data_IF_176858946035
#
_entry.id   IF_176858946035
#
_cell.length_a   1.000
_cell.length_b   1.000
_cell.length_c   1.000
_cell.angle_alpha   90.00
_cell.angle_beta   90.00
_cell.angle_gamma   90.00
#
_symmetry.space_group_name_H-M   'P 1'
#
loop_
_entity.id
_entity.type
_entity.pdbx_description
1 polymer ?
#
# COMPACT_ATOMS: atom_id res chain seq x y z
N UNK A 1 -10.89 -17.00 -36.80
CA UNK A 1 -10.66 -17.29 -35.55
C UNK A 1 -9.52 -17.20 -35.01
N UNK A 2 -9.36 -15.64 -34.22
CA UNK A 2 -8.14 -15.22 -33.38
C UNK A 2 -8.31 -15.76 -32.15
N UNK A 3 -7.23 -16.66 -31.64
CA UNK A 3 -6.79 -16.76 -30.64
C UNK A 3 -6.72 -15.95 -29.62
N UNK A 4 -7.65 -16.43 -28.30
CA UNK A 4 -7.63 -15.42 -27.31
C UNK A 4 -6.17 -15.27 -26.93
N UNK A 5 -5.91 -13.86 -26.97
CA UNK A 5 -4.56 -13.46 -26.72
C UNK A 5 -4.40 -13.11 -24.97
N UNK A 6 -4.57 -14.19 -24.53
CA UNK A 6 -4.14 -14.54 -23.05
C UNK A 6 -2.93 -14.78 -22.65
N UNK A 7 -1.85 -13.83 -22.83
CA UNK A 7 -0.63 -14.20 -22.14
C UNK A 7 -0.72 -14.26 -20.22
N UNK A 8 -0.13 -15.36 -20.30
CA UNK A 8 0.32 -16.40 -19.21
C UNK A 8 0.53 -14.99 -18.07
N UNK A 9 0.08 -14.88 -16.32
CA UNK A 9 -0.20 -14.13 -16.11
C UNK A 9 1.60 -13.99 -14.97
N UNK A 10 2.10 -13.10 -14.88
CA UNK A 10 3.28 -12.98 -14.43
C UNK A 10 3.60 -12.49 -13.26
N UNK A 11 2.90 -11.51 -13.07
CA UNK A 11 3.00 -10.55 -11.77
C UNK A 11 1.77 -10.74 -11.23
N UNK A 12 1.36 -10.42 -9.91
CA UNK A 12 0.27 -9.78 -8.99
C UNK A 12 0.94 -8.51 -8.35
N UNK A 13 0.85 -7.63 -8.66
CA UNK A 13 1.49 -6.10 -8.28
C UNK A 13 0.03 -5.73 -7.14
N UNK A 14 0.43 -5.32 -5.77
CA UNK A 14 -0.40 -4.81 -4.83
C UNK A 14 0.01 -3.37 -4.32
N UNK A 15 -1.12 -2.48 -3.92
CA UNK A 15 -0.73 -1.46 -3.48
C UNK A 15 -1.69 -1.10 -2.54
N UNK A 16 -1.22 -1.52 -1.45
CA UNK A 16 -2.17 -1.10 -0.18
C UNK A 16 -2.10 -0.23 0.95
N UNK A 17 -3.05 0.75 0.80
CA UNK A 17 -2.87 1.77 1.71
C UNK A 17 -3.89 1.89 2.88
N UNK A 18 -3.99 3.01 3.56
CA UNK A 18 -4.92 3.07 4.85
C UNK A 18 -6.20 3.29 4.12
N UNK A 19 -6.63 3.32 3.00
CA UNK A 19 -7.80 3.49 2.38
C UNK A 19 -8.57 3.14 1.62
N UNK A 20 -7.72 2.46 0.89
CA UNK A 20 -7.64 1.46 -0.56
C UNK A 20 -6.78 0.45 -0.80
N UNK A 21 -7.02 -0.36 -1.60
CA UNK A 21 -5.80 -1.47 -2.05
C UNK A 21 -5.96 -1.35 -3.60
N UNK A 22 -5.11 -0.90 -4.62
CA UNK A 22 -5.05 -1.35 -5.92
C UNK A 22 -4.58 -2.43 -6.44
N UNK A 23 -4.95 -3.47 -6.96
CA UNK A 23 -4.24 -4.80 -7.33
C UNK A 23 -4.36 -4.87 -8.82
N UNK A 24 -3.25 -5.32 -9.73
CA UNK A 24 -3.26 -5.45 -10.97
C UNK A 24 -2.61 -7.03 -11.03
N UNK A 25 -3.06 -7.72 -12.38
CA UNK A 25 -2.99 -8.74 -12.86
C UNK A 25 -1.96 -8.40 -13.86
N UNK A 26 -0.51 -8.83 -14.04
CA UNK A 26 0.26 -8.47 -15.14
C UNK A 26 0.91 -9.86 -16.38
N UNK A 27 0.75 -9.23 -17.24
CA UNK A 27 1.23 -10.45 -18.26
C UNK A 27 2.30 -10.68 -18.39
N UNK A 28 3.46 -11.45 -18.96
CA UNK A 28 4.75 -11.47 -19.09
C UNK A 28 5.35 -10.37 -19.60
N UNK A 29 4.64 -10.21 -21.02
CA UNK A 29 4.87 -9.03 -21.70
C UNK A 29 4.34 -7.12 -21.44
N UNK A 30 4.08 -7.61 -20.22
CA UNK A 30 4.13 -6.38 -19.42
C UNK A 30 2.50 -5.78 -19.20
N UNK A 31 1.53 -6.59 -19.95
CA UNK A 31 -0.01 -6.56 -20.41
C UNK A 31 -0.60 -6.46 -19.32
N UNK A 32 -1.70 -5.32 -18.83
CA UNK A 32 -2.77 -5.70 -18.11
C UNK A 32 -4.36 -6.76 -17.87
N UNK A 33 -3.80 -7.58 -17.39
CA UNK A 33 -4.91 -8.67 -17.89
C UNK A 33 -6.08 -8.41 -16.57
N UNK A 34 -6.23 -7.99 -15.83
CA UNK A 34 -7.12 -7.19 -14.94
C UNK A 34 -6.44 -6.62 -13.88
N UNK A 35 -7.76 -5.78 -13.34
CA UNK A 35 -7.47 -5.05 -12.08
C UNK A 35 -8.75 -4.82 -11.10
N UNK A 36 -8.39 -4.87 -9.95
CA UNK A 36 -9.66 -4.45 -9.10
C UNK A 36 -8.75 -3.25 -7.83
N UNK A 37 -9.96 -2.95 -7.31
CA UNK A 37 -9.93 -1.96 -6.07
C UNK A 37 -10.89 -2.38 -5.08
N UNK A 38 -9.96 -2.37 -3.62
CA UNK A 38 -10.62 -2.97 -2.57
C UNK A 38 -10.80 -1.90 -1.35
N UNK A 39 -11.17 -1.97 -0.12
CA UNK A 39 -10.83 -1.08 0.94
C UNK A 39 -9.67 -1.27 1.48
N UNK A 40 -9.50 -0.55 2.33
CA UNK A 40 -7.42 -0.30 3.21
C UNK A 40 -7.27 -1.86 3.18
N UNK A 41 -5.87 -1.85 3.47
CA UNK A 41 -5.36 -3.37 3.96
C UNK A 41 -4.57 -2.85 5.10
N UNK A 42 -4.19 -1.89 5.68
CA UNK A 42 -3.24 -1.48 6.69
C UNK A 42 -3.07 -2.18 7.56
N UNK A 43 -2.74 -3.24 8.43
CA UNK A 43 -2.74 -4.17 9.43
C UNK A 43 -2.15 -3.44 10.30
N UNK A 44 -2.38 -2.14 10.73
CA UNK A 44 -2.14 -1.31 11.89
C UNK A 44 -3.11 -0.77 12.03
N UNK A 45 -4.20 -0.55 11.24
CA UNK A 45 -5.71 0.03 11.48
C UNK A 45 -6.41 -0.69 11.63
N UNK A 46 -6.57 -2.63 11.12
CA UNK A 46 -7.67 -3.08 10.80
C UNK A 46 -7.23 -4.37 11.49
N UNK A 47 -6.28 -4.46 11.94
CA UNK A 47 -5.34 -5.90 12.31
C UNK A 47 -5.25 -6.74 11.11
N UNK A 48 -4.33 -7.71 11.60
CA UNK A 48 -3.50 -8.79 10.52
C UNK A 48 -4.66 -9.26 9.52
N UNK A 49 -5.88 -9.89 10.46
CA UNK A 49 -6.94 -10.80 9.59
C UNK A 49 -7.56 -9.91 9.00
N UNK A 50 -8.03 -8.78 9.73
CA UNK A 50 -8.50 -7.91 8.59
C UNK A 50 -7.91 -6.98 7.14
N UNK A 51 -6.68 -6.95 7.40
CA UNK A 51 -6.05 -6.67 6.32
C UNK A 51 -6.04 -7.72 5.47
N UNK A 52 -5.66 -8.71 5.89
CA UNK A 52 -5.43 -10.20 4.79
C UNK A 52 -7.11 -10.38 4.26
N UNK A 53 -8.45 -10.17 4.87
CA UNK A 53 -9.44 -10.14 4.08
C UNK A 53 -9.88 -9.08 3.07
N UNK A 54 -9.16 -8.01 3.73
CA UNK A 54 -9.24 -6.89 2.20
C UNK A 54 -8.17 -7.42 1.02
N UNK A 55 -7.14 -7.54 1.53
CA UNK A 55 -6.31 -8.17 0.55
C UNK A 55 -7.23 -8.94 -0.58
N UNK A 56 -7.42 -10.10 0.11
CA UNK A 56 -7.64 -11.34 -0.49
C UNK A 56 -9.38 -10.93 -1.56
N UNK A 57 -10.15 -10.26 -1.10
CA UNK A 57 -11.23 -9.67 -1.85
C UNK A 57 -10.95 -9.15 -3.15
N UNK A 58 -9.83 -8.10 -2.91
CA UNK A 58 -9.34 -7.56 -4.12
C UNK A 58 -8.40 -8.38 -4.84
N UNK A 59 -7.39 -9.00 -4.46
CA UNK A 59 -7.02 -9.90 -5.01
C UNK A 59 -7.66 -10.86 -6.00
N UNK A 60 -8.84 -11.51 -5.25
CA UNK A 60 -9.78 -12.23 -5.73
C UNK A 60 -10.28 -11.93 -6.78
N UNK A 61 -11.18 -10.78 -6.71
CA UNK A 61 -11.63 -9.51 -7.62
C UNK A 61 -10.71 -9.77 -9.17
N UNK A 62 -9.47 -9.17 -9.28
CA UNK A 62 -8.42 -9.04 -9.68
C UNK A 62 -8.41 -10.29 -11.12
N UNK A 63 -8.32 -11.40 -10.20
CA UNK A 63 -7.97 -12.54 -10.90
C UNK A 63 -8.91 -12.84 -11.59
N UNK A 64 -10.38 -12.59 -11.26
CA UNK A 64 -11.71 -13.15 -11.61
C UNK A 64 -11.71 -11.99 -13.29
N UNK A 65 -11.32 -10.63 -12.98
CA UNK A 65 -10.96 -9.74 -14.03
C UNK A 65 -10.16 -10.18 -15.38
N UNK A 66 -9.21 -10.48 -14.78
CA UNK A 66 -8.25 -11.52 -15.70
C UNK A 66 -8.66 -12.58 -16.60
N UNK A 67 -9.94 -12.93 -16.15
CA UNK A 67 -10.11 -14.19 -16.81
C UNK A 67 -9.30 -16.14 -16.35
N UNK A 68 -8.10 -15.64 -15.41
CA UNK A 68 -7.61 -16.70 -15.64
C UNK A 68 -7.97 -17.48 -14.68
N UNK A 69 -7.60 -18.71 -15.16
CA UNK A 69 -8.27 -20.28 -14.35
C UNK A 69 -7.50 -20.37 -12.90
N UNK A 70 -8.56 -20.81 -12.08
CA UNK A 70 -8.28 -20.48 -10.69
C UNK A 70 -6.64 -21.15 -10.24
N UNK A 71 -6.45 -21.90 -11.00
CA UNK A 71 -5.25 -22.81 -10.12
C UNK A 71 -4.49 -22.47 -11.37
N UNK A 72 -4.14 -21.48 -11.92
CA UNK A 72 -2.67 -20.48 -12.81
C UNK A 72 -2.62 -19.42 -12.12
N UNK A 73 -2.53 -19.25 -10.99
CA UNK A 73 -2.29 -17.75 -9.98
C UNK A 73 -0.67 -17.27 -10.60
N UNK A 74 -0.25 -15.96 -10.77
CA UNK A 74 0.94 -15.49 -11.41
C UNK A 74 1.85 -15.98 -10.28
N UNK A 75 2.83 -16.27 -10.96
CA UNK A 75 3.74 -17.03 -10.28
C UNK A 75 4.82 -15.52 -8.88
N UNK A 76 4.57 -15.42 -9.12
CA UNK A 76 5.43 -13.54 -8.29
C UNK A 76 4.38 -12.58 -8.14
N UNK A 77 4.51 -12.63 -6.63
CA UNK A 77 3.63 -11.40 -6.27
C UNK A 77 4.59 -10.04 -5.38
N UNK A 78 4.30 -8.74 -6.02
CA UNK A 78 4.93 -7.77 -5.10
C UNK A 78 3.79 -7.12 -4.53
N UNK A 79 3.97 -6.80 -3.28
CA UNK A 79 3.17 -6.44 -2.17
C UNK A 79 3.63 -5.21 -1.29
N UNK A 80 3.21 -3.39 -2.04
CA UNK A 80 3.50 -2.33 -1.61
C UNK A 80 3.14 -2.09 -0.49
N UNK A 81 2.49 -2.09 0.74
CA UNK A 81 1.73 -2.04 1.73
C UNK A 81 2.26 -0.98 3.00
N UNK A 82 1.43 -0.30 3.24
CA UNK A 82 1.72 0.70 4.54
C UNK A 82 1.24 -0.33 5.39
N UNK A 83 2.40 0.18 6.43
CA UNK A 83 2.40 0.12 7.66
C UNK A 83 3.73 -1.39 7.88
N UNK A 84 4.01 -1.62 6.65
CA UNK A 84 5.46 -2.75 6.39
C UNK A 84 6.45 -1.32 6.92
N UNK A 85 6.66 -1.18 8.25
CA UNK A 85 7.82 -0.25 8.53
C UNK A 85 9.00 -0.45 9.09
N UNK A 86 8.57 -1.91 10.04
CA UNK A 86 9.94 -2.52 10.70
C UNK A 86 10.54 -3.71 10.14
N UNK A 87 11.23 -4.80 10.90
CA UNK A 87 11.51 -6.04 10.16
C UNK A 87 10.06 -6.96 10.68
N UNK A 88 9.65 -6.58 11.90
CA UNK A 88 8.92 -7.28 12.22
C UNK A 88 7.66 -7.35 11.61
N UNK A 89 7.39 -6.04 10.71
CA UNK A 89 6.07 -5.94 10.09
C UNK A 89 5.74 -6.99 8.59
N UNK A 90 7.62 -6.65 8.02
CA UNK A 90 7.86 -7.50 6.81
C UNK A 90 7.41 -8.87 7.13
N UNK A 91 8.33 -9.66 8.08
CA UNK A 91 7.89 -11.08 8.37
C UNK A 91 6.32 -11.33 9.25
N UNK A 92 6.12 -10.56 9.84
CA UNK A 92 4.28 -11.22 9.73
C UNK A 92 3.21 -10.81 8.83
N UNK A 93 3.52 -9.99 8.33
CA UNK A 93 3.25 -9.81 6.42
C UNK A 93 3.58 -10.75 5.35
N UNK A 94 4.23 -11.23 5.58
CA UNK A 94 5.42 -12.19 4.69
C UNK A 94 4.47 -13.30 4.97
N UNK A 95 4.81 -14.20 6.77
CA UNK A 95 4.53 -15.25 6.71
C UNK A 95 2.89 -15.38 6.47
N UNK A 96 1.60 -14.51 6.97
CA UNK A 96 0.14 -14.35 6.73
C UNK A 96 0.23 -14.71 5.27
N UNK A 97 0.83 -13.58 3.49
CA UNK A 97 0.79 -13.73 2.77
C UNK A 97 0.98 -14.98 1.96
N UNK A 98 1.90 -15.43 2.35
CA UNK A 98 2.26 -16.84 1.91
C UNK A 98 1.19 -18.04 2.52
N UNK A 99 0.75 -17.59 3.66
CA UNK A 99 -0.48 -18.45 3.83
C UNK A 99 -1.42 -18.83 3.24
N UNK A 100 -1.60 -17.90 2.44
CA UNK A 100 -2.92 -17.76 1.20
C UNK A 100 -2.75 -17.94 -0.41
N UNK A 101 -1.27 -17.99 -0.33
CA UNK A 101 -0.80 -18.65 -1.39
C UNK A 101 -1.77 -17.99 -3.33
N UNK A 102 -1.50 -16.54 -2.47
CA UNK A 102 -1.93 -15.44 -3.69
C UNK A 102 -0.37 -16.10 -4.77
N UNK A 103 0.58 -16.25 -4.70
CA UNK A 103 1.32 -16.20 -5.75
C UNK A 103 2.53 -17.68 -4.87
N UNK A 104 3.50 -17.98 -5.80
CA UNK A 104 4.58 -18.60 -5.26
C UNK A 104 5.83 -18.29 -4.88
N UNK A 105 5.88 -16.87 -5.41
CA UNK A 105 7.13 -15.90 -4.53
C UNK A 105 6.74 -14.77 -4.23
N UNK A 106 6.62 -14.15 -3.14
CA UNK A 106 6.69 -13.28 -2.81
C UNK A 106 6.94 -12.46 -2.28
N UNK A 107 7.36 -10.57 -2.64
CA UNK A 107 8.18 -9.31 -2.23
C UNK A 107 7.30 -8.82 -2.05
N UNK A 108 7.49 -8.35 -0.11
CA UNK A 108 6.78 -7.48 0.67
C UNK A 108 7.81 -6.35 0.76
N UNK A 109 7.00 -5.64 0.56
CA UNK A 109 7.67 -3.84 0.62
C UNK A 109 6.93 -2.48 1.29
N UNK A 110 7.09 -1.80 1.93
CA UNK A 110 6.42 -0.85 2.16
C UNK A 110 5.93 0.19 1.16
N UNK A 111 4.58 0.54 1.15
CA UNK A 111 3.91 1.59 0.03
C UNK A 111 5.05 3.08 -0.30
N UNK A 112 5.73 3.28 0.41
CA UNK A 112 7.00 4.39 0.02
C UNK A 112 7.59 3.98 -1.09
N UNK A 113 7.92 2.50 -1.62
CA UNK A 113 8.59 2.35 -2.63
C UNK A 113 8.06 1.82 -3.65
N UNK A 114 6.54 1.92 -3.53
CA UNK A 114 5.92 1.72 -4.75
C UNK A 114 5.82 3.33 -5.59
N UNK A 115 5.54 4.40 -4.53
CA UNK A 115 5.94 5.94 -4.85
C UNK A 115 6.77 6.09 -5.79
N UNK A 116 8.03 5.74 -4.90
CA UNK A 116 9.20 6.16 -5.69
C UNK A 116 9.50 5.32 -6.54
N UNK A 117 9.24 4.27 -6.91
CA UNK A 117 9.14 3.86 -8.39
C UNK A 117 8.56 4.21 -9.56
N UNK A 118 7.31 4.76 -8.96
CA UNK A 118 6.23 5.27 -10.26
C UNK A 118 6.85 6.93 -10.05
N UNK A 119 7.54 7.52 -9.70
CA UNK A 119 8.08 9.09 -9.49
C UNK A 119 9.87 8.87 -9.99
N UNK A 120 10.35 8.01 -10.22
CA UNK A 120 11.90 8.21 -10.45
C UNK A 120 12.66 7.32 -11.45
N UNK A 121 12.50 7.89 -12.68
CA UNK A 121 13.17 7.04 -14.08
C UNK A 121 14.47 6.29 -13.30
N UNK A 122 14.88 7.31 -12.56
CA UNK A 122 16.48 6.52 -12.15
C UNK A 122 16.23 4.95 -11.72
N UNK A 123 15.17 5.09 -11.02
CA UNK A 123 15.38 3.87 -10.04
C UNK A 123 15.70 3.91 -8.68
N UNK A 124 16.43 5.15 -8.41
CA UNK A 124 16.76 5.60 -6.53
C UNK A 124 16.16 7.43 -6.48
N UNK A 125 16.50 7.78 -5.75
CA UNK A 125 15.93 9.25 -4.98
C UNK A 125 14.93 8.72 -3.31
N UNK A 126 14.55 10.14 -3.10
CA UNK A 126 13.73 9.51 -2.21
C UNK A 126 12.11 10.03 -2.55
N UNK A 127 11.45 8.96 -2.15
CA UNK A 127 9.53 9.02 -1.60
C UNK A 127 9.27 9.34 -1.02
N UNK A 128 8.27 9.94 -1.15
CA UNK A 128 7.23 10.89 0.48
C UNK A 128 6.03 10.83 -0.01
N UNK A 129 5.30 9.65 0.97
CA UNK A 129 3.65 9.58 1.01
C UNK A 129 3.11 10.51 2.04
N UNK A 130 2.06 11.33 1.28
CA UNK A 130 1.73 12.16 2.03
C UNK A 130 0.38 11.76 2.11
N UNK A 131 -0.70 10.74 2.79
CA UNK A 131 -1.74 10.61 2.98
C UNK A 131 -2.68 10.69 3.99
N UNK A 132 -3.23 9.30 5.05
CA UNK A 132 -3.86 9.31 5.81
C UNK A 132 -3.14 9.84 7.12
N UNK A 133 -1.43 9.05 7.16
CA UNK A 133 0.07 9.60 7.84
C UNK A 133 0.78 10.10 6.75
N UNK A 134 1.69 10.04 6.99
CA UNK A 134 3.16 10.29 6.40
C UNK A 134 4.27 9.45 6.22
N UNK A 135 5.25 8.50 5.19
CA UNK A 135 6.25 7.91 5.81
C UNK A 135 6.80 8.33 4.02
N UNK A 136 8.20 8.17 4.36
CA UNK A 136 9.25 8.69 3.36
C UNK A 136 10.47 6.97 3.23
N UNK A 137 10.71 6.93 2.25
CA UNK A 137 12.20 6.25 2.02
C UNK A 137 12.97 6.81 0.73
N UNK A 138 14.38 6.52 1.49
CA UNK A 138 15.66 7.19 0.22
C UNK A 138 15.68 5.43 -0.56
N UNK A 139 16.22 5.44 -1.41
CA UNK A 139 17.22 4.56 -2.48
C UNK A 139 18.02 5.19 -3.04
N UNK A 140 19.49 4.50 -2.62
CA UNK A 140 20.64 5.07 -3.55
C UNK A 140 20.64 4.69 -4.66
N UNK A 141 21.47 5.00 -5.68
CA UNK A 141 22.00 4.59 -6.74
C UNK A 141 22.51 2.98 -6.89
N UNK A 142 23.48 2.48 -5.52
CA UNK A 142 24.25 2.01 -4.98
C UNK A 142 22.64 0.23 -4.70
N UNK A 143 21.34 0.71 -4.91
CA UNK A 143 20.32 -0.12 -4.04
C UNK A 143 20.77 -0.14 -2.67
N UNK A 144 21.11 0.63 -2.00
CA UNK A 144 20.91 1.16 -0.70
C UNK A 144 19.72 1.76 0.28
N UNK A 145 19.14 1.15 0.87
CA UNK A 145 17.84 1.84 1.37
C UNK A 145 17.64 2.31 2.81
N UNK A 146 17.20 3.57 2.82
CA UNK A 146 16.96 4.29 4.30
C UNK A 146 15.66 4.20 4.36
N UNK A 147 14.82 4.03 5.25
CA UNK A 147 13.37 4.26 5.85
C UNK A 147 13.45 4.90 6.89
N UNK A 148 12.35 5.56 6.59
CA UNK A 148 11.84 6.87 7.81
C UNK A 148 11.02 6.22 8.86
N UNK A 149 10.95 5.37 9.48
CA UNK A 149 9.65 4.78 9.81
C UNK A 149 8.44 5.54 10.51
N UNK A 150 7.15 5.61 10.58
CA UNK A 150 6.45 6.62 10.59
C UNK A 150 5.75 6.18 12.12
N UNK A 151 6.80 6.36 13.40
CA UNK A 151 5.93 5.80 14.55
C UNK A 151 5.54 6.66 15.08
N UNK A 152 4.32 6.11 16.58
CA UNK A 152 3.73 6.68 17.36
C UNK A 152 4.29 7.80 17.55
N UNK A 153 3.77 9.05 18.82
CA UNK A 153 4.40 10.36 19.15
C UNK A 153 5.96 9.87 20.12
N UNK A 154 5.32 8.99 20.86
CA UNK A 154 6.49 8.68 22.26
C UNK A 154 7.63 8.22 21.10
N UNK A 155 7.54 7.68 20.42
CA UNK A 155 8.98 7.61 19.54
C UNK A 155 9.95 8.73 19.07
N UNK A 156 9.18 10.07 18.77
CA UNK A 156 10.02 11.08 18.45
C UNK A 156 9.91 11.28 16.62
N UNK A 157 9.57 10.12 16.09
CA UNK A 157 9.06 10.18 15.02
C UNK A 157 7.74 10.10 14.46
N UNK A 158 6.99 10.69 14.72
CA UNK A 158 5.63 10.91 14.34
C UNK A 158 5.26 11.89 13.25
N UNK A 159 4.84 11.22 12.36
CA UNK A 159 4.77 11.89 11.07
C UNK A 159 3.23 11.89 10.84
N UNK A 160 2.69 13.50 11.23
CA UNK A 160 1.44 13.46 11.22
C UNK A 160 0.61 14.03 9.29
N UNK A 161 -0.11 12.76 9.09
CA UNK A 161 -0.74 12.68 7.62
C UNK A 161 -2.33 13.45 8.11
N UNK A 162 -2.93 13.70 6.47
CA UNK A 162 -4.63 13.94 6.74
C UNK A 162 -5.30 13.64 7.67
N UNK A 163 -5.01 12.56 8.81
CA UNK A 163 -5.62 11.96 9.64
C UNK A 163 -5.62 13.04 11.02
N UNK A 164 -4.05 13.49 11.22
CA UNK A 164 -3.96 14.60 11.95
C UNK A 164 -4.34 16.04 12.07
N UNK A 165 -3.88 16.66 10.78
CA UNK A 165 -5.01 17.62 10.32
C UNK A 165 -6.15 17.84 10.76
N UNK A 166 -7.06 16.97 10.14
CA UNK A 166 -8.06 16.79 10.62
C UNK A 166 -8.57 16.80 11.20
N UNK A 167 -8.48 16.06 12.82
CA UNK A 167 -9.00 16.27 13.92
C UNK A 167 -8.21 17.66 14.61
N UNK A 168 -6.60 18.32 13.89
CA UNK A 168 -6.38 19.88 14.47
C UNK A 168 -7.12 20.60 14.05
N UNK A 169 -7.94 20.63 12.86
CA UNK A 169 -8.62 21.51 12.13
C UNK A 169 -9.88 21.85 12.54
N UNK A 170 -10.45 20.63 12.72
CA UNK A 170 -12.02 20.26 13.83
C UNK A 170 -11.71 21.25 15.22
N UNK A 171 -10.69 20.85 15.97
CA UNK A 171 -10.63 21.61 17.04
C UNK A 171 -10.36 22.87 17.21
N UNK A 172 -9.74 23.39 15.89
CA UNK A 172 -9.11 24.32 15.99
C UNK A 172 -10.52 25.31 15.81
N UNK A 173 -11.53 24.98 14.91
CA UNK A 173 -12.28 25.76 14.27
C UNK A 173 -14.05 25.19 15.95
N UNK A 174 -13.67 24.76 16.46
CA UNK A 174 -14.83 24.33 17.82
C UNK A 174 -14.09 25.36 18.82
N UNK A 175 -12.97 25.25 18.80
CA UNK A 175 -12.16 26.17 20.04
C UNK A 175 -12.75 27.95 19.70
N UNK A 176 -12.68 28.05 18.52
CA UNK A 176 -13.03 29.48 17.73
C UNK A 176 -14.32 30.06 17.93
N UNK A 177 -14.84 29.00 18.00
CA UNK A 177 -16.78 28.79 17.70
C UNK A 177 -17.32 29.31 19.17
N UNK A 178 -16.36 28.32 19.92
CA UNK A 178 -16.70 28.81 21.63
C UNK A 178 -15.78 30.06 22.45
N UNK A 179 -15.08 30.85 21.54
CA UNK A 179 -14.42 31.70 21.76
C UNK A 179 -13.02 31.59 22.70
N UNK A 180 -12.59 30.37 22.81
CA UNK A 180 -11.29 29.52 23.55
C UNK A 180 -10.42 29.47 22.30
N UNK A 181 -10.40 30.07 21.33
CA UNK A 181 -9.51 29.89 20.32
C UNK A 181 -9.22 31.41 19.12
N UNK A 182 -8.42 31.96 18.74
CA UNK A 182 -8.14 32.93 17.45
C UNK A 182 -9.36 32.54 16.75
N UNK A 183 -9.85 33.49 16.18
CA UNK A 183 -10.83 33.29 14.81
C UNK A 183 -10.42 32.39 13.85
N UNK A 184 -11.48 31.70 13.05
CA UNK A 184 -11.02 30.83 12.18
C UNK A 184 -11.70 31.02 11.10
N UNK A 185 -11.55 30.35 9.49
CA UNK A 185 -12.56 30.82 9.04
C UNK A 185 -14.02 29.35 8.73
N UNK A 186 -13.37 28.64 9.72
CA UNK A 186 -13.93 27.43 9.41
C UNK A 186 -15.22 27.54 10.63
N UNK A 187 -15.03 28.47 11.69
CA UNK A 187 -15.88 28.79 12.80
C UNK A 187 -17.36 29.02 12.76
#
# INVERSE_FOLDING_TARGET
MTEPAGGAAAVLAVDGGASKTDVWVVGADGSILGTARGSGSNHQFFGLDGAMDALGSAIEAALGAAAIDPGSRPPVGVYCLAGVDLPVDEDRLSEAIAARGWSSVDLIRNDTVAVLRAGARSGWGVGVVCGSGLDCVGLGPDGSIERFPPLAAPSGAFTPGGSWLGVRALGLALRSRHGRGRPTALA
#
